data_IF_532018973239
#
_entry.id   IF_532018973239
#
_cell.length_a   1.000
_cell.length_b   1.000
_cell.length_c   1.000
_cell.angle_alpha   90.00
_cell.angle_beta   90.00
_cell.angle_gamma   90.00
#
_symmetry.space_group_name_H-M   'P 1'
#
loop_
_entity.id
_entity.type
_entity.pdbx_description
1 polymer ?
#
# COMPACT_ATOMS: atom_id res chain seq x y z
N UNK A 1 21.24 28.80 -15.55
CA UNK A 1 20.82 28.15 -16.87
C UNK A 1 19.81 29.17 -17.18
N UNK A 2 19.22 29.47 -18.44
CA UNK A 2 18.26 30.07 -18.46
C UNK A 2 17.04 29.57 -20.01
N UNK A 3 15.57 29.14 -20.22
CA UNK A 3 15.17 28.69 -21.04
C UNK A 3 13.99 29.87 -21.15
N UNK A 4 13.41 29.37 -22.74
CA UNK A 4 12.70 30.25 -22.71
C UNK A 4 11.13 29.28 -22.77
N UNK A 5 10.13 30.14 -21.80
CA UNK A 5 9.04 29.74 -22.18
C UNK A 5 8.05 29.16 -23.26
N UNK A 6 8.16 29.25 -24.63
CA UNK A 6 7.87 28.76 -25.26
C UNK A 6 8.36 27.74 -26.24
N UNK A 7 8.94 28.01 -26.85
CA UNK A 7 10.24 26.79 -27.25
C UNK A 7 10.80 26.04 -26.58
N UNK A 8 10.96 26.38 -25.40
CA UNK A 8 11.87 24.97 -24.22
C UNK A 8 13.03 25.09 -24.57
N UNK A 9 13.76 26.17 -25.15
CA UNK A 9 15.39 25.89 -25.84
C UNK A 9 16.22 26.20 -24.14
N UNK A 10 17.52 25.58 -24.52
CA UNK A 10 18.26 26.19 -22.91
C UNK A 10 19.49 26.80 -23.32
N UNK A 11 19.56 28.10 -22.65
CA UNK A 11 20.84 29.34 -22.82
C UNK A 11 21.57 29.22 -21.93
N UNK A 12 22.48 29.16 -22.33
CA UNK A 12 24.16 30.07 -20.99
C UNK A 12 23.77 31.60 -20.28
N UNK A 13 24.54 31.13 -19.77
CA UNK A 13 24.50 32.83 -18.79
C UNK A 13 24.97 33.88 -19.62
N UNK A 14 24.07 35.06 -19.93
CA UNK A 14 24.49 36.24 -20.89
C UNK A 14 23.29 36.17 -21.48
N UNK A 15 22.34 35.54 -21.78
CA UNK A 15 21.36 36.06 -23.16
C UNK A 15 20.29 36.52 -21.81
N UNK A 16 19.46 37.15 -22.61
CA UNK A 16 17.82 37.65 -21.78
C UNK A 16 16.56 37.56 -22.66
N UNK A 17 17.22 37.16 -24.06
CA UNK A 17 15.63 36.97 -24.65
C UNK A 17 16.11 35.86 -25.90
N UNK A 18 15.09 34.84 -26.24
CA UNK A 18 15.15 33.94 -26.91
C UNK A 18 15.63 34.41 -28.43
N UNK A 19 16.42 33.70 -29.13
CA UNK A 19 16.65 34.32 -30.54
C UNK A 19 15.52 33.84 -31.48
N UNK A 20 14.15 32.44 -31.31
CA UNK A 20 13.43 32.07 -32.28
C UNK A 20 12.09 32.58 -31.58
N UNK A 21 12.01 32.56 -30.44
CA UNK A 21 11.07 33.36 -29.49
C UNK A 21 10.70 34.65 -29.72
N UNK A 22 11.73 35.57 -29.53
CA UNK A 22 12.46 36.66 -28.98
C UNK A 22 11.30 37.05 -27.76
N UNK A 23 11.15 35.95 -26.67
CA UNK A 23 10.57 36.07 -25.44
C UNK A 23 11.85 36.17 -23.86
N UNK A 24 11.83 37.24 -23.63
CA UNK A 24 12.32 36.97 -22.28
C UNK A 24 12.57 35.59 -21.73
N UNK A 25 13.77 35.28 -21.92
CA UNK A 25 14.19 34.21 -20.97
C UNK A 25 14.03 34.01 -19.53
N UNK A 26 13.25 32.86 -19.15
CA UNK A 26 13.10 32.28 -17.67
C UNK A 26 14.84 31.90 -17.09
N UNK A 27 14.87 32.37 -15.48
CA UNK A 27 16.10 30.95 -14.56
C UNK A 27 15.33 30.01 -14.84
N UNK A 28 15.51 28.67 -14.95
CA UNK A 28 15.68 26.51 -15.51
C UNK A 28 15.85 26.87 -13.53
N UNK A 29 14.57 27.07 -13.12
CA UNK A 29 14.15 26.59 -11.64
C UNK A 29 14.15 25.07 -11.23
N UNK A 30 15.95 25.04 -10.29
CA UNK A 30 16.12 23.75 -10.45
C UNK A 30 14.88 23.17 -9.70
N UNK A 31 14.72 21.85 -9.83
CA UNK A 31 13.34 21.33 -9.04
C UNK A 31 14.05 20.70 -7.65
N UNK A 32 14.67 20.99 -6.91
CA UNK A 32 15.29 20.88 -5.45
C UNK A 32 14.74 21.19 -5.04
N UNK A 33 13.21 22.11 -4.80
CA UNK A 33 12.54 22.97 -4.14
C UNK A 33 11.56 22.29 -3.94
N UNK A 34 10.69 21.23 -3.87
CA UNK A 34 9.60 20.91 -3.43
C UNK A 34 9.10 22.11 -2.01
N UNK A 35 8.49 22.85 -2.67
CA UNK A 35 8.20 23.92 -1.80
C UNK A 35 7.90 23.20 -0.13
N UNK A 36 8.60 23.27 0.88
CA UNK A 36 8.08 23.34 2.54
C UNK A 36 6.92 24.09 2.66
N UNK A 37 5.65 23.71 2.10
CA UNK A 37 4.58 25.40 2.49
C UNK A 37 3.71 24.02 2.99
N UNK A 38 3.31 24.37 4.60
CA UNK A 38 1.95 23.94 4.87
C UNK A 38 2.56 22.75 5.89
N UNK A 39 2.24 23.03 7.02
CA UNK A 39 2.94 22.02 7.89
C UNK A 39 1.53 20.92 8.26
N UNK A 40 1.19 20.44 7.43
CA UNK A 40 -0.02 19.21 7.40
C UNK A 40 -0.32 18.64 8.53
N UNK A 41 -1.01 18.91 9.63
CA UNK A 41 -1.21 18.36 10.94
C UNK A 41 -1.98 16.90 10.26
N UNK A 42 -1.62 15.77 10.80
CA UNK A 42 -1.79 14.54 10.21
C UNK A 42 -2.36 13.95 11.72
N UNK A 43 -3.82 13.14 11.28
CA UNK A 43 -4.54 12.25 12.28
C UNK A 43 -4.43 10.88 12.19
N UNK A 44 -5.10 10.56 13.29
CA UNK A 44 -5.35 8.99 12.99
C UNK A 44 -6.58 8.62 12.61
N UNK A 45 -6.94 7.68 12.03
CA UNK A 45 -7.90 7.65 11.70
C UNK A 45 -8.51 6.14 12.03
N UNK A 46 -8.01 5.13 11.31
CA UNK A 46 -7.96 3.51 12.25
C UNK A 46 -6.66 2.85 11.75
N UNK A 47 -6.65 1.32 12.36
CA UNK A 47 -5.87 0.68 12.41
C UNK A 47 -6.06 -0.67 11.89
N UNK A 48 -5.75 -1.33 10.80
CA UNK A 48 -5.80 -2.42 10.65
C UNK A 48 -5.14 -3.73 10.40
N UNK A 49 -5.28 -4.98 10.15
CA UNK A 49 -4.66 -6.10 10.87
C UNK A 49 -3.30 -6.45 9.96
N UNK A 50 -2.99 -6.09 8.54
CA UNK A 50 -2.11 -6.68 7.42
C UNK A 50 -2.08 -5.36 6.62
N UNK A 51 -0.85 -5.92 5.50
CA UNK A 51 -0.70 -5.17 4.63
C UNK A 51 -1.96 -4.77 3.09
N UNK A 52 -2.75 -5.97 3.25
CA UNK A 52 -3.89 -6.18 2.26
C UNK A 52 -5.40 -5.03 2.70
N UNK A 53 -5.52 -5.55 3.48
CA UNK A 53 -6.38 -4.62 4.15
C UNK A 53 -5.80 -2.94 3.97
N UNK A 54 -4.64 -2.72 4.56
CA UNK A 54 -3.95 -1.20 4.70
C UNK A 54 -4.40 -0.81 3.42
N UNK A 55 -3.93 -1.87 1.74
CA UNK A 55 -3.65 -1.20 0.68
C UNK A 55 -5.36 -0.94 0.06
N UNK A 56 -6.64 -1.86 0.89
CA UNK A 56 -7.97 -1.63 0.35
C UNK A 56 -8.32 -0.56 0.81
N UNK A 57 -8.32 -0.21 1.64
CA UNK A 57 -8.19 1.83 2.50
C UNK A 57 -7.37 2.75 1.91
N UNK A 58 -6.17 2.30 1.37
CA UNK A 58 -5.28 3.49 0.58
C UNK A 58 -5.81 3.60 -0.67
N UNK A 59 -6.00 2.31 -1.26
CA UNK A 59 -6.65 2.30 -2.64
C UNK A 59 -8.33 3.46 -2.31
N UNK A 60 -9.18 3.05 -1.74
CA UNK A 60 -10.90 3.46 -1.51
C UNK A 60 -10.31 5.46 -1.55
N UNK A 61 -9.51 5.26 -0.71
CA UNK A 61 -9.16 6.93 -0.29
C UNK A 61 -8.82 7.68 -1.07
N UNK A 62 -7.75 6.91 -1.84
CA UNK A 62 -6.75 7.37 -2.53
C UNK A 62 -7.86 7.56 -4.20
N UNK A 63 -8.98 6.68 -4.55
CA UNK A 63 -9.76 7.22 -5.35
C UNK A 63 -10.17 8.23 -5.52
N UNK A 64 -10.75 8.80 -4.17
CA UNK A 64 -11.46 10.07 -3.51
C UNK A 64 -10.41 11.46 -3.65
N UNK A 65 -9.03 10.95 -3.95
CA UNK A 65 -8.62 12.24 -3.73
C UNK A 65 -7.66 11.90 -2.25
N UNK A 66 -8.17 11.25 -1.56
CA UNK A 66 -7.72 11.40 -0.14
C UNK A 66 -6.45 10.64 -0.07
N UNK A 67 -4.83 10.95 0.61
CA UNK A 67 -3.80 10.09 0.21
C UNK A 67 -4.02 9.85 2.00
N UNK A 68 -2.88 9.08 2.67
CA UNK A 68 -2.78 8.41 3.59
C UNK A 68 -1.60 8.18 3.71
N UNK A 69 -1.30 7.83 5.45
CA UNK A 69 0.35 7.84 5.78
C UNK A 69 -0.27 6.07 6.80
N UNK A 70 0.60 5.61 6.46
CA UNK A 70 0.84 4.10 7.25
C UNK A 70 2.14 4.01 8.22
N UNK A 71 1.51 3.40 8.65
CA UNK A 71 2.57 3.25 9.96
C UNK A 71 2.31 1.59 10.28
N UNK A 72 3.34 0.28 9.79
CA UNK A 72 3.39 -0.48 10.60
C UNK A 72 3.59 -0.84 12.07
N UNK A 73 3.23 -1.55 13.12
CA UNK A 73 3.77 -1.25 14.59
C UNK A 73 4.80 -2.47 14.76
N UNK A 74 5.63 -2.09 15.59
CA UNK A 74 7.20 -2.90 16.15
C UNK A 74 7.62 -3.44 14.96
N UNK A 75 8.25 -4.54 14.42
CA UNK A 75 8.77 -5.00 13.63
C UNK A 75 7.82 -5.55 12.18
N UNK A 76 6.49 -4.85 12.24
CA UNK A 76 5.73 -4.91 11.17
C UNK A 76 6.34 -4.66 9.93
N UNK A 77 7.01 -3.83 9.58
CA UNK A 77 7.48 -3.50 8.32
C UNK A 77 8.52 -4.42 7.93
N UNK A 78 9.57 -4.68 8.98
CA UNK A 78 10.68 -5.49 8.69
C UNK A 78 9.90 -6.87 7.73
N UNK A 79 8.73 -7.36 9.05
CA UNK A 79 8.53 -8.79 8.78
C UNK A 79 7.81 -8.84 7.41
N UNK A 80 7.33 -7.53 6.98
CA UNK A 80 6.15 -7.70 5.53
C UNK A 80 7.25 -7.66 4.50
N UNK A 81 8.42 -6.81 4.73
CA UNK A 81 9.84 -6.85 4.02
C UNK A 81 10.33 -8.32 3.69
N UNK A 82 10.71 -9.05 4.70
CA UNK A 82 10.84 -10.02 4.54
C UNK A 82 10.74 -11.44 4.43
N UNK A 83 9.35 -11.73 5.16
CA UNK A 83 8.71 -12.93 4.83
C UNK A 83 7.42 -12.43 3.79
N UNK A 84 7.07 -11.29 3.42
CA UNK A 84 6.12 -10.94 2.74
C UNK A 84 4.41 -10.99 3.24
N UNK A 85 4.86 -10.82 4.63
CA UNK A 85 3.48 -10.80 5.38
C UNK A 85 3.25 -10.31 7.00
N UNK A 86 3.01 -9.76 7.24
CA UNK A 86 2.88 -9.20 8.87
C UNK A 86 1.35 -9.14 9.58
N UNK A 87 0.89 -9.24 10.18
CA UNK A 87 -0.26 -9.50 11.17
C UNK A 87 0.08 -8.85 12.71
N UNK A 88 1.63 -7.92 12.33
CA UNK A 88 1.27 -6.63 13.74
C UNK A 88 0.64 -5.63 13.74
N UNK A 89 -0.32 -5.31 12.83
CA UNK A 89 -1.36 -4.52 12.67
C UNK A 89 -0.17 -2.99 11.94
N UNK A 90 -1.23 -2.44 11.23
CA UNK A 90 -0.92 -1.01 10.66
C UNK A 90 -2.02 0.21 11.08
N UNK A 91 -1.45 1.20 11.47
CA UNK A 91 -2.05 2.31 11.94
C UNK A 91 -2.21 3.35 10.45
N UNK A 92 -2.89 3.58 9.98
CA UNK A 92 -3.38 4.66 9.28
C UNK A 92 -3.83 6.33 9.93
N UNK A 93 -3.00 7.11 9.07
CA UNK A 93 -3.15 8.60 9.27
C UNK A 93 -3.38 9.24 8.00
N UNK A 94 -4.35 10.19 8.08
CA UNK A 94 -4.82 11.13 6.95
C UNK A 94 -4.79 12.55 7.68
N UNK A 95 -4.77 13.52 6.77
CA UNK A 95 -4.89 15.28 6.72
C UNK A 95 -5.84 15.68 7.67
N UNK A 96 -5.49 16.36 9.20
CA UNK A 96 -6.51 16.54 10.04
C UNK A 96 -8.03 16.86 9.46
N UNK A 97 -7.59 18.10 8.62
CA UNK A 97 -8.80 18.76 7.47
C UNK A 97 -10.07 17.61 6.82
N UNK A 98 -9.55 16.22 6.31
CA UNK A 98 -9.62 14.99 5.68
C UNK A 98 -10.09 14.19 6.66
N UNK A 99 -10.34 13.92 8.06
CA UNK A 99 -10.48 12.99 8.75
C UNK A 99 -12.01 12.88 8.30
N UNK A 100 -12.95 13.34 8.60
CA UNK A 100 -14.31 13.14 8.87
C UNK A 100 -14.78 12.62 7.29
N UNK A 101 -14.03 13.50 6.11
CA UNK A 101 -14.63 12.63 4.98
C UNK A 101 -13.69 11.31 4.83
N UNK A 102 -12.56 10.90 5.17
CA UNK A 102 -12.30 9.79 5.44
C UNK A 102 -12.96 8.56 6.25
N UNK A 103 -13.64 9.07 7.04
CA UNK A 103 -14.42 7.83 7.77
C UNK A 103 -15.39 7.97 6.72
N UNK A 104 -16.41 8.79 6.50
CA UNK A 104 -17.94 9.21 5.90
C UNK A 104 -17.36 7.98 4.52
N UNK A 105 -16.56 7.54 3.81
CA UNK A 105 -15.84 7.12 2.47
C UNK A 105 -16.08 6.07 3.08
N UNK A 106 -15.09 5.53 4.37
CA UNK A 106 -14.86 4.42 4.60
C UNK A 106 -16.38 3.76 4.72
N UNK A 107 -17.28 4.05 5.65
CA UNK A 107 -18.49 3.85 6.05
C UNK A 107 -19.36 3.03 5.57
N UNK A 108 -19.32 4.22 4.10
CA UNK A 108 -19.94 4.43 2.97
C UNK A 108 -20.09 2.88 2.04
N UNK A 109 -18.65 2.94 1.59
CA UNK A 109 -17.97 1.81 1.31
C UNK A 109 -18.29 0.32 1.65
N UNK A 110 -17.93 -0.03 3.19
CA UNK A 110 -18.16 -1.06 4.62
C UNK A 110 -19.78 -1.40 3.97
N UNK A 111 -20.44 -0.52 4.12
CA UNK A 111 -22.17 -0.67 4.22
C UNK A 111 -22.35 -1.10 2.54
N UNK A 112 -21.95 -0.50 1.10
CA UNK A 112 -22.00 -1.38 0.23
C UNK A 112 -21.58 -2.62 0.17
N UNK A 113 -20.79 -3.21 0.88
CA UNK A 113 -20.20 -4.35 0.96
C UNK A 113 -20.94 -5.77 1.79
N UNK A 114 -21.37 -4.69 2.70
CA UNK A 114 -22.39 -5.73 3.54
C UNK A 114 -23.52 -5.93 2.73
N UNK A 115 -24.35 -4.81 1.82
CA UNK A 115 -25.52 -5.03 1.13
C UNK A 115 -25.18 -6.19 -0.04
N UNK A 116 -23.78 -6.23 -0.87
CA UNK A 116 -23.56 -7.22 -1.41
C UNK A 116 -23.63 -8.63 -0.51
N UNK A 117 -22.86 -8.73 0.51
CA UNK A 117 -22.62 -9.91 0.62
C UNK A 117 -24.27 -10.81 1.37
N UNK A 118 -24.93 -10.07 1.93
CA UNK A 118 -26.43 -10.26 1.89
C UNK A 118 -27.16 -10.57 0.39
N UNK A 119 -27.19 -9.48 -0.23
CA UNK A 119 -28.00 -10.00 -1.37
C UNK A 119 -27.35 -11.11 -2.46
N UNK A 120 -25.96 -11.43 -2.27
CA UNK A 120 -25.28 -12.75 -2.47
C UNK A 120 -25.80 -13.85 -3.43
N UNK A 121 -26.62 -14.08 -4.52
CA UNK A 121 -26.86 -15.63 -5.02
C UNK A 121 -26.01 -16.27 -4.21
N UNK A 122 -26.62 -17.58 -3.30
CA UNK A 122 -25.96 -18.77 -2.77
C UNK A 122 -25.54 -19.82 -3.31
N UNK A 123 -25.45 -19.87 -4.88
CA UNK A 123 -24.60 -20.72 -6.40
C UNK A 123 -22.98 -19.68 -6.33
N UNK A 124 -23.38 -18.34 -6.06
CA UNK A 124 -22.11 -17.89 -5.79
C UNK A 124 -20.66 -17.92 -4.99
N UNK A 125 -21.53 -18.20 -3.89
CA UNK A 125 -20.75 -18.36 -2.51
C UNK A 125 -20.48 -19.91 -2.39
N UNK A 126 -20.41 -20.89 -3.10
CA UNK A 126 -20.09 -22.33 -3.64
C UNK A 126 -18.82 -22.56 -4.05
N UNK A 127 -19.05 -21.32 -5.20
CA UNK A 127 -17.56 -21.28 -6.27
C UNK A 127 -16.49 -20.89 -5.20
N UNK A 128 -16.49 -19.82 -4.71
CA UNK A 128 -15.50 -19.14 -4.02
C UNK A 128 -14.74 -20.20 -2.91
N UNK A 129 -15.58 -20.94 -2.18
CA UNK A 129 -15.00 -21.72 -1.00
C UNK A 129 -14.35 -23.23 -1.36
N UNK A 130 -14.94 -24.00 -2.40
CA UNK A 130 -14.05 -25.10 -3.03
C UNK A 130 -12.75 -24.77 -3.80
N UNK A 131 -12.59 -23.45 -4.04
CA UNK A 131 -10.95 -23.58 -4.28
C UNK A 131 -10.14 -23.35 -2.95
N UNK A 132 -10.71 -22.76 -1.96
CA UNK A 132 -9.59 -22.50 -0.58
C UNK A 132 -10.03 -24.11 0.03
N UNK A 133 -10.79 -25.22 -0.38
CA UNK A 133 -10.37 -25.98 0.07
C UNK A 133 -9.67 -27.11 -0.12
N UNK A 134 -9.71 -27.53 -1.67
CA UNK A 134 -8.31 -28.60 -2.11
C UNK A 134 -7.11 -27.89 -1.88
N UNK A 135 -7.06 -26.54 -1.79
CA UNK A 135 -5.43 -26.71 -1.57
C UNK A 135 -5.01 -26.79 0.38
N UNK A 136 -5.89 -26.67 0.88
CA UNK A 136 -5.75 -27.01 2.31
C UNK A 136 -5.81 -28.59 2.68
N UNK A 137 -6.48 -28.98 1.95
CA UNK A 137 -6.53 -30.92 1.80
C UNK A 137 -5.03 -31.52 1.82
N UNK A 138 -4.61 -31.03 0.92
CA UNK A 138 -3.16 -31.45 -0.14
C UNK A 138 -2.10 -31.15 1.11
N UNK A 139 -2.02 -30.06 1.92
CA UNK A 139 -1.04 -29.17 2.57
C UNK A 139 -1.42 -30.17 3.94
N UNK A 140 -2.07 -30.71 4.35
CA UNK A 140 -2.24 -31.46 5.38
C UNK A 140 -1.76 -32.97 5.13
N UNK A 141 -1.77 -33.41 4.14
CA UNK A 141 -0.67 -34.66 3.95
C UNK A 141 0.89 -34.34 4.29
N UNK A 142 1.05 -33.71 3.09
CA UNK A 142 2.69 -33.24 3.26
C UNK A 142 2.81 -32.94 4.34
N UNK A 143 2.29 -31.77 5.52
CA UNK A 143 2.78 -31.42 6.76
C UNK A 143 2.64 -33.03 7.36
N UNK A 144 1.57 -33.82 7.41
CA UNK A 144 1.86 -35.02 8.25
C UNK A 144 3.56 -35.82 7.97
N UNK A 145 3.80 -36.38 6.56
CA UNK A 145 4.75 -36.95 5.94
C UNK A 145 6.29 -36.30 6.72
N UNK A 146 6.30 -35.23 6.41
CA UNK A 146 7.27 -34.20 6.86
C UNK A 146 7.55 -34.70 8.61
N UNK A 147 6.46 -34.10 9.57
CA UNK A 147 6.97 -34.30 10.57
C UNK A 147 7.20 -35.79 11.22
N UNK A 148 6.76 -36.17 10.37
CA UNK A 148 7.10 -37.98 10.23
C UNK A 148 8.44 -38.13 10.35
N UNK A 149 8.97 -37.81 9.03
CA UNK A 149 10.34 -38.01 8.91
C UNK A 149 10.91 -36.84 9.85
N UNK A 150 10.40 -36.17 10.26
CA UNK A 150 11.88 -35.60 11.17
C UNK A 150 12.17 -35.99 12.44
N UNK A 151 11.11 -36.54 13.11
CA UNK A 151 11.00 -37.76 13.97
C UNK A 151 11.54 -39.08 14.09
N UNK A 152 11.55 -39.61 12.73
CA UNK A 152 12.51 -40.59 12.80
C UNK A 152 13.83 -40.24 12.19
N UNK A 153 14.45 -39.57 11.62
CA UNK A 153 15.68 -39.26 11.63
C UNK A 153 16.24 -38.65 13.60
N UNK A 154 15.59 -37.88 13.80
CA UNK A 154 16.03 -37.32 15.13
C UNK A 154 15.81 -38.79 15.90
N UNK A 155 15.03 -39.13 16.20
CA UNK A 155 14.88 -40.55 16.69
C UNK A 155 16.63 -41.44 16.41
N UNK A 156 16.92 -41.70 14.76
CA UNK A 156 18.31 -42.49 14.37
C UNK A 156 19.53 -41.42 15.10
N UNK A 157 19.16 -40.43 14.82
CA UNK A 157 20.96 -39.59 15.38
C UNK A 157 20.93 -39.92 16.98
N UNK A 158 19.39 -40.06 17.49
CA UNK A 158 19.62 -40.50 19.23
C UNK A 158 20.23 -41.66 19.31
N UNK A 159 20.01 -42.68 18.40
CA UNK A 159 20.07 -44.05 18.80
C UNK A 159 21.79 -44.28 18.26
N UNK A 160 22.39 -43.26 17.61
CA UNK A 160 23.75 -43.07 17.26
C UNK A 160 24.61 -42.83 17.94
N UNK A 161 24.19 -42.34 19.07
CA UNK A 161 24.78 -41.25 20.29
C UNK A 161 25.16 -41.89 21.69
#
# INVERSE_FOLDING_TARGET
MKICPKCKSEYRKGFEYCSDCNLKLEDKKDISVIKKSDKVEIEYLMSVSNEIEAKQIEDILKYNGINILKKHRGAGEYLQLYLGMSNLGIDIYVSSDLKEVAENIIIENLNMQKYYEENIDPKNKEDFNQVGDNYNRERKIWIFLIVFSILTIIGLLIYLL
#
